data_IF_788560890063
#
_entry.id   IF_788560890063
#
_cell.length_a   1.000
_cell.length_b   1.000
_cell.length_c   1.000
_cell.angle_alpha   90.00
_cell.angle_beta   90.00
_cell.angle_gamma   90.00
#
_symmetry.space_group_name_H-M   'P 1'
#
loop_
_entity.id
_entity.type
_entity.pdbx_description
1 polymer ?
#
# COMPACT_ATOMS: atom_id res chain seq x y z
N UNK A 1 -1.44 -18.52 2.47
CA UNK A 1 -0.84 -17.57 2.90
C UNK A 1 -1.55 -16.80 1.36
N UNK A 2 -1.17 -16.85 0.39
CA UNK A 2 -2.19 -16.17 -0.48
C UNK A 2 -3.47 -15.59 -0.52
N UNK A 3 -4.26 -16.71 -0.20
CA UNK A 3 -5.74 -16.31 -0.33
C UNK A 3 -5.70 -15.11 0.70
N UNK A 4 -5.16 -15.58 2.06
CA UNK A 4 -5.74 -14.39 2.98
C UNK A 4 -4.81 -12.80 2.74
N UNK A 5 -3.82 -13.11 2.36
CA UNK A 5 -2.83 -11.66 1.76
C UNK A 5 -4.47 -11.16 0.67
N UNK A 6 -4.44 -11.88 -0.63
CA UNK A 6 -5.40 -11.37 -0.96
C UNK A 6 -6.74 -10.97 -1.10
N UNK A 7 -7.56 -11.59 0.03
CA UNK A 7 -8.60 -10.81 0.76
C UNK A 7 -8.41 -9.89 1.60
N UNK A 8 -6.82 -9.73 2.23
CA UNK A 8 -6.77 -8.48 2.99
C UNK A 8 -6.81 -7.43 1.88
N UNK A 9 -6.03 -7.10 1.08
CA UNK A 9 -6.30 -6.25 0.01
C UNK A 9 -7.39 -5.96 -0.31
N UNK A 10 -8.26 -6.93 -0.68
CA UNK A 10 -9.32 -6.53 -0.98
C UNK A 10 -10.20 -5.92 -0.23
N UNK A 11 -10.68 -6.12 0.93
CA UNK A 11 -10.77 -5.76 2.03
C UNK A 11 -10.23 -4.20 2.38
N UNK A 12 -8.98 -4.01 2.41
CA UNK A 12 -8.29 -2.77 2.53
C UNK A 12 -8.86 -1.78 1.80
N UNK A 13 -9.04 -2.27 0.53
CA UNK A 13 -9.65 -1.18 -0.67
C UNK A 13 -11.22 -0.64 -0.69
N UNK A 14 -11.83 -2.26 0.35
CA UNK A 14 -13.51 -1.36 -0.12
C UNK A 14 -13.67 -0.73 0.97
N UNK A 15 -12.57 -0.86 2.26
CA UNK A 15 -12.90 0.06 3.25
C UNK A 15 -12.23 1.09 3.00
N UNK A 16 -11.27 1.37 2.69
CA UNK A 16 -11.10 2.93 1.68
C UNK A 16 -12.01 3.45 1.07
N UNK A 17 -12.62 2.63 0.03
CA UNK A 17 -13.95 3.16 -0.95
C UNK A 17 -15.38 3.45 0.15
N UNK A 18 -15.17 3.10 0.98
CA UNK A 18 -16.12 3.37 2.22
C UNK A 18 -15.95 4.95 2.85
N UNK A 19 -14.78 5.02 2.92
CA UNK A 19 -14.38 6.06 3.23
C UNK A 19 -14.54 7.51 2.72
N UNK A 20 -14.58 6.94 1.07
CA UNK A 20 -14.74 8.74 -0.06
C UNK A 20 -15.96 8.40 -0.39
N UNK A 21 -16.73 7.43 -0.20
CA UNK A 21 -18.05 7.69 -1.03
C UNK A 21 -19.19 8.00 -0.01
N UNK A 22 -19.30 9.13 0.65
CA UNK A 22 -19.92 9.50 1.54
C UNK A 22 -20.80 8.96 2.32
N UNK A 23 -20.31 7.40 2.80
CA UNK A 23 -20.88 6.08 3.34
C UNK A 23 -20.48 7.20 4.66
N UNK A 24 -21.43 6.75 6.21
CA UNK A 24 -20.90 7.52 7.12
C UNK A 24 -19.85 6.77 8.04
N UNK A 25 -19.14 7.05 8.03
CA UNK A 25 -17.58 6.91 8.77
C UNK A 25 -18.43 5.90 10.05
N UNK A 26 -19.05 6.16 10.77
CA UNK A 26 -19.46 5.32 12.21
C UNK A 26 -20.74 4.44 11.74
N UNK A 27 -20.96 4.04 10.43
CA UNK A 27 -21.99 2.97 10.46
C UNK A 27 -21.68 1.72 10.72
N UNK A 28 -22.67 0.63 11.40
CA UNK A 28 -22.04 -0.36 11.65
C UNK A 28 -21.33 -1.33 10.73
N UNK A 29 -21.42 -1.11 9.29
CA UNK A 29 -21.15 -1.40 7.96
C UNK A 29 -19.55 -1.49 8.08
N UNK A 30 -19.44 0.16 8.00
CA UNK A 30 -17.90 0.40 8.32
C UNK A 30 -17.17 0.20 9.63
N UNK A 31 -17.42 0.11 10.73
CA UNK A 31 -17.00 -0.36 12.16
C UNK A 31 -16.99 -1.93 11.68
N UNK A 32 -17.82 -3.05 11.16
CA UNK A 32 -17.55 -3.95 10.87
C UNK A 32 -16.35 -4.15 10.07
N UNK A 33 -16.17 -3.51 9.16
CA UNK A 33 -15.74 -4.00 8.23
C UNK A 33 -13.92 -3.41 8.80
N UNK A 34 -13.81 -2.18 9.24
CA UNK A 34 -12.45 -1.73 9.83
C UNK A 34 -11.83 -2.51 11.17
N UNK A 35 -12.61 -3.07 11.49
CA UNK A 35 -12.12 -4.23 12.66
C UNK A 35 -11.52 -5.45 11.94
N UNK A 36 -12.37 -5.76 10.70
CA UNK A 36 -12.46 -7.32 10.27
C UNK A 36 -10.90 -6.89 9.51
N UNK A 37 -10.86 -5.86 8.97
CA UNK A 37 -9.29 -5.38 8.47
C UNK A 37 -7.77 -5.71 9.03
N UNK A 38 -8.45 -4.94 10.29
CA UNK A 38 -7.57 -4.61 11.39
C UNK A 38 -7.18 -6.06 12.02
N UNK A 39 -8.28 -6.97 12.10
CA UNK A 39 -7.75 -8.31 12.90
C UNK A 39 -7.24 -8.97 11.64
N UNK A 40 -7.25 -8.88 10.59
CA UNK A 40 -6.17 -9.40 9.58
C UNK A 40 -4.77 -9.08 9.93
N UNK A 41 -4.55 -7.75 9.51
CA UNK A 41 -3.79 -7.30 9.65
C UNK A 41 -2.92 -7.66 10.66
N UNK A 42 -3.10 -7.88 11.97
CA UNK A 42 -2.09 -8.32 13.40
C UNK A 42 -2.06 -9.72 13.12
N UNK A 43 -2.92 -10.65 12.40
CA UNK A 43 -2.74 -12.20 11.78
C UNK A 43 -1.40 -12.18 10.49
N UNK A 44 -1.56 -11.67 9.88
CA UNK A 44 -0.57 -11.53 8.96
C UNK A 44 0.51 -10.89 9.34
N UNK A 45 0.43 -9.81 10.39
CA UNK A 45 1.91 -9.47 10.75
C UNK A 45 3.09 -10.25 11.43
N UNK A 46 2.05 -11.17 12.18
CA UNK A 46 2.90 -12.03 12.76
C UNK A 46 3.37 -13.46 11.84
N UNK A 47 3.01 -13.15 10.41
CA UNK A 47 3.21 -14.10 9.67
C UNK A 47 4.69 -14.57 9.21
N UNK A 48 4.89 -15.52 8.58
CA UNK A 48 7.05 -15.58 8.39
C UNK A 48 6.81 -15.24 7.05
N UNK A 49 7.81 -14.29 6.99
CA UNK A 49 8.26 -14.22 5.47
C UNK A 49 8.05 -15.17 4.14
N UNK A 50 7.74 -14.48 3.04
CA UNK A 50 7.09 -15.29 2.32
C UNK A 50 8.41 -15.97 1.20
N UNK A 51 8.09 -16.79 0.91
CA UNK A 51 9.03 -17.83 0.25
C UNK A 51 9.34 -17.40 -1.15
N UNK A 52 9.16 -16.66 -1.44
CA UNK A 52 9.60 -15.59 -2.83
C UNK A 52 9.52 -14.18 -2.71
N UNK A 53 10.43 -13.47 -2.82
CA UNK A 53 10.22 -12.47 -3.75
C UNK A 53 8.60 -11.42 -3.77
N UNK A 54 7.95 -12.13 -4.52
CA UNK A 54 6.39 -12.08 -5.12
C UNK A 54 5.93 -11.87 -3.69
N UNK A 55 5.73 -13.18 -2.59
CA UNK A 55 5.18 -13.33 -2.22
C UNK A 55 5.09 -12.82 -0.87
N UNK A 56 6.24 -12.33 -0.56
CA UNK A 56 6.99 -11.48 0.50
C UNK A 56 6.41 -9.63 -0.06
N UNK A 57 6.50 -9.22 -0.94
CA UNK A 57 6.20 -8.42 -1.59
C UNK A 57 4.90 -8.03 -1.59
N UNK A 58 3.89 -8.87 -1.76
CA UNK A 58 2.20 -9.03 -1.56
C UNK A 58 2.12 -8.72 -0.46
N UNK A 59 2.55 -9.80 0.38
CA UNK A 59 2.37 -9.35 2.19
C UNK A 59 2.67 -8.10 2.84
N UNK A 60 3.87 -7.57 2.31
CA UNK A 60 4.26 -6.39 3.20
C UNK A 60 3.17 -5.47 2.00
N UNK A 61 2.56 -5.28 0.84
CA UNK A 61 2.12 -4.20 0.56
C UNK A 61 0.41 -3.89 0.93
N UNK A 62 0.03 -5.33 1.26
CA UNK A 62 -1.09 -5.50 1.62
C UNK A 62 -1.64 -5.21 3.25
N UNK A 63 -0.44 -5.52 3.69
CA UNK A 63 -0.47 -5.10 5.16
C UNK A 63 -0.56 -3.26 5.07
N UNK A 64 0.53 -2.71 4.75
CA UNK A 64 0.55 -1.17 4.59
C UNK A 64 -0.83 -1.08 4.37
N UNK A 65 -1.41 -1.38 3.29
CA UNK A 65 -2.56 -0.59 2.45
C UNK A 65 -3.66 -0.98 3.71
N UNK A 66 -3.91 -1.88 4.08
CA UNK A 66 -4.62 -2.11 5.54
C UNK A 66 -4.41 -1.38 6.56
N UNK A 67 -3.18 -1.19 7.02
CA UNK A 67 -2.95 -0.32 8.37
C UNK A 67 -2.99 1.55 8.09
N UNK A 68 -3.07 1.22 6.41
CA UNK A 68 -3.45 3.09 6.49
C UNK A 68 -4.88 2.77 6.07
N UNK A 69 -5.56 1.98 5.72
CA UNK A 69 -7.20 2.01 5.49
C UNK A 69 -7.68 2.09 6.54
N UNK A 70 -7.25 1.22 7.92
CA UNK A 70 -8.29 1.42 9.82
C UNK A 70 -8.04 2.72 10.42
N UNK A 71 -8.69 2.66 10.68
CA UNK A 71 -8.95 3.81 11.99
C UNK A 71 -8.78 3.61 13.31
N UNK A 72 -8.25 1.66 13.21
CA UNK A 72 -7.60 1.46 15.01
C UNK A 72 -6.21 1.80 14.95
N UNK A 73 -5.95 2.63 15.85
CA UNK A 73 -4.75 2.59 16.55
C UNK A 73 -4.01 2.37 18.09
N UNK A 74 -3.96 1.64 17.77
CA UNK A 74 -3.37 0.79 18.92
C UNK A 74 -2.19 1.38 20.24
N UNK A 75 -1.84 2.60 19.26
CA UNK A 75 -0.48 2.79 19.91
C UNK A 75 0.81 2.04 19.13
N UNK A 76 0.32 1.34 18.61
CA UNK A 76 1.42 0.65 17.63
C UNK A 76 1.74 1.03 16.27
N UNK A 77 0.57 1.49 16.00
CA UNK A 77 0.41 1.73 14.43
C UNK A 77 1.80 1.65 13.30
N UNK A 78 2.21 3.22 13.78
CA UNK A 78 3.48 3.27 13.36
C UNK A 78 4.78 2.31 13.37
N UNK A 79 4.94 1.72 15.05
CA UNK A 79 5.49 1.08 14.68
C UNK A 79 5.72 -0.27 13.82
N UNK A 80 4.72 -0.52 13.67
CA UNK A 80 3.73 -1.47 12.67
C UNK A 80 4.58 -1.36 11.27
N UNK A 81 3.97 -0.34 10.81
CA UNK A 81 4.79 0.49 9.47
C UNK A 81 6.15 0.48 9.77
N UNK A 82 6.63 1.00 10.27
CA UNK A 82 7.94 0.82 10.29
C UNK A 82 8.95 -0.09 10.17
N UNK A 83 8.71 -1.27 10.85
CA UNK A 83 9.07 -2.85 10.59
C UNK A 83 9.09 -3.17 9.39
N UNK A 84 7.58 -3.10 8.59
CA UNK A 84 7.26 -3.23 7.80
C UNK A 84 7.82 -2.88 6.80
N UNK A 85 8.37 -1.48 6.48
CA UNK A 85 9.45 -0.72 5.78
C UNK A 85 10.15 -1.46 5.84
N UNK A 86 11.24 -1.63 6.69
CA UNK A 86 12.34 -2.45 6.99
C UNK A 86 12.04 -4.10 5.78
N UNK A 87 11.41 -4.52 6.02
CA UNK A 87 10.67 -5.78 5.08
C UNK A 87 10.91 -5.21 3.73
N UNK A 88 10.40 -4.41 3.33
CA UNK A 88 9.82 -4.16 1.89
C UNK A 88 11.50 -3.73 1.39
N UNK A 89 12.03 -3.06 2.30
CA UNK A 89 13.73 -2.66 1.85
C UNK A 89 14.33 -3.54 1.56
N UNK A 90 14.34 -4.95 2.40
CA UNK A 90 15.06 -5.94 1.80
C UNK A 90 14.57 -6.86 0.77
N UNK A 91 13.57 -6.74 0.44
CA UNK A 91 12.78 -7.22 -0.92
C UNK A 91 13.02 -6.81 -1.83
N UNK A 92 12.50 -5.27 -1.95
CA UNK A 92 12.77 -4.17 -3.20
C UNK A 92 13.94 -4.52 -4.12
N UNK A 93 15.09 -5.08 -3.62
CA UNK A 93 16.24 -5.37 -4.23
C UNK A 93 16.27 -6.57 -4.89
N UNK A 94 15.46 -7.65 -4.53
CA UNK A 94 15.37 -9.23 -4.96
C UNK A 94 14.46 -8.75 -5.99
N UNK A 95 13.14 -8.29 -5.73
CA UNK A 95 12.28 -8.05 -6.47
C UNK A 95 12.35 -7.80 -7.96
N UNK A 96 11.69 -8.35 -8.98
CA UNK A 96 11.68 -8.22 -10.83
C UNK A 96 11.14 -7.21 -10.89
N UNK A 97 11.29 -6.20 -11.83
CA UNK A 97 10.72 -5.54 -12.65
C UNK A 97 9.43 -5.67 -12.80
N UNK A 98 8.76 -4.96 -12.04
CA UNK A 98 6.88 -5.17 -12.49
C UNK A 98 5.79 -4.54 -11.84
N UNK A 99 4.36 -5.00 -12.22
CA UNK A 99 3.62 -4.05 -11.78
C UNK A 99 3.42 -3.94 -9.83
N UNK A 100 4.12 -5.36 -9.49
CA UNK A 100 3.99 -5.49 -8.34
C UNK A 100 5.07 -4.24 -7.53
N UNK A 101 6.28 -4.37 -8.24
CA UNK A 101 7.70 -4.09 -8.09
C UNK A 101 7.14 -2.05 -8.03
N UNK A 102 6.18 -1.64 -8.40
CA UNK A 102 5.74 -0.26 -9.05
C UNK A 102 4.69 -0.02 -8.11
N UNK A 103 3.95 -1.04 -7.67
CA UNK A 103 3.07 -0.64 -6.48
C UNK A 103 3.94 -0.47 -5.04
N UNK A 104 4.74 -1.21 -4.82
CA UNK A 104 5.13 -1.59 -3.79
C UNK A 104 5.99 -0.10 -3.21
N UNK A 105 6.62 -0.09 -4.61
CA UNK A 105 7.76 1.21 -4.53
C UNK A 105 6.75 2.34 -4.17
N UNK A 106 5.16 2.72 -4.97
CA UNK A 106 4.56 4.19 -4.66
C UNK A 106 4.01 3.54 -3.65
N UNK A 107 3.74 2.45 -2.86
CA UNK A 107 3.23 2.84 -1.09
C UNK A 107 4.33 2.95 -0.12
N UNK A 108 5.46 2.85 -0.52
CA UNK A 108 7.08 3.05 0.43
C UNK A 108 7.00 4.82 0.25
N UNK A 109 7.12 5.15 -0.97
CA UNK A 109 6.92 6.47 -1.18
C UNK A 109 6.23 7.03 -0.42
N UNK A 110 4.61 6.63 -0.77
CA UNK A 110 3.70 7.28 0.25
C UNK A 110 3.98 7.49 1.62
N UNK A 111 4.89 6.25 2.28
CA UNK A 111 5.41 6.62 3.62
C UNK A 111 6.50 7.75 3.88
N UNK A 112 7.46 7.82 3.07
CA UNK A 112 8.99 8.28 3.51
C UNK A 112 8.81 9.29 2.77
N UNK A 113 8.42 9.54 1.58
CA UNK A 113 8.66 10.52 0.50
C UNK A 113 10.22 10.44 -0.12
N UNK A 114 10.69 9.24 0.32
CA UNK A 114 11.82 9.45 -0.51
C UNK A 114 11.85 9.40 -2.23
N UNK A 115 12.43 10.62 -2.78
CA UNK A 115 12.66 10.28 -4.25
C UNK A 115 12.99 9.32 -4.66
N UNK A 116 14.09 8.43 -4.09
CA UNK A 116 14.81 7.17 -5.05
C UNK A 116 13.60 6.47 -5.36
N UNK A 117 12.56 5.97 -4.55
CA UNK A 117 11.63 5.43 -4.52
C UNK A 117 10.00 6.11 -5.64
N UNK A 118 10.56 7.04 -5.80
CA UNK A 118 9.25 7.58 -7.14
C UNK A 118 10.43 7.39 -8.47
N UNK A 119 11.24 7.38 -8.15
CA UNK A 119 12.25 7.56 -9.63
C UNK A 119 12.73 6.48 -9.81
N UNK A 120 12.91 4.79 -9.25
CA UNK A 120 12.99 3.60 -9.76
C UNK A 120 11.66 3.47 -10.31
N UNK A 121 10.46 3.73 -9.45
CA UNK A 121 9.26 4.05 -9.98
C UNK A 121 8.79 4.38 -11.36
N UNK A 122 9.23 5.28 -11.14
CA UNK A 122 9.27 6.23 -12.95
C UNK A 122 9.68 5.54 -14.14
N UNK A 123 11.54 5.08 -13.64
CA UNK A 123 11.97 4.18 -14.54
C UNK A 123 11.46 2.92 -15.44
N UNK A 124 10.37 2.16 -14.39
CA UNK A 124 9.66 0.90 -15.03
C UNK A 124 8.38 1.19 -15.62
N UNK A 125 8.14 2.34 -15.17
CA UNK A 125 6.62 3.13 -15.78
C UNK A 125 7.13 3.24 -17.16
N UNK A 126 8.34 3.61 -17.65
CA UNK A 126 8.88 4.62 -18.29
C UNK A 126 8.69 3.41 -19.68
N UNK A 127 8.70 2.30 -19.31
CA UNK A 127 9.45 1.24 -20.20
C UNK A 127 7.80 0.80 -20.62
N UNK A 128 6.43 0.87 -20.15
CA UNK A 128 5.75 0.16 -20.15
C UNK A 128 4.31 1.13 -21.48
N UNK A 129 3.85 0.76 -22.38
CA UNK A 129 3.22 0.96 -23.28
C UNK A 129 2.03 2.40 -23.44
N UNK A 130 2.46 3.18 -23.24
CA UNK A 130 1.14 4.21 -22.95
C UNK A 130 -0.09 4.35 -23.88
N UNK A 131 0.20 3.48 -25.13
CA UNK A 131 -1.15 3.57 -26.16
C UNK A 131 -1.89 2.31 -25.71
N UNK A 132 -1.58 1.10 -25.04
CA UNK A 132 -2.07 -0.01 -24.40
C UNK A 132 -1.91 -0.43 -22.47
N UNK A 133 -1.72 0.69 -21.87
CA UNK A 133 -1.83 0.44 -20.37
C UNK A 133 -3.27 -0.06 -19.70
N UNK A 134 -2.92 -1.43 -19.24
CA UNK A 134 -3.77 -2.15 -18.36
C UNK A 134 -4.63 -0.98 -17.31
N UNK A 135 -5.81 -0.97 -16.83
CA UNK A 135 -6.61 -0.30 -15.63
C UNK A 135 -5.92 -0.45 -14.66
N UNK A 136 -4.74 -1.27 -13.95
CA UNK A 136 -4.18 -1.41 -12.71
C UNK A 136 -3.02 -0.47 -13.30
N UNK A 137 -2.31 -0.24 -14.50
CA UNK A 137 -0.86 0.40 -14.55
C UNK A 137 -1.67 1.84 -14.29
N UNK A 138 -2.29 2.28 -15.36
CA UNK A 138 -3.26 3.41 -15.49
C UNK A 138 -3.53 3.54 -13.73
N UNK A 139 -4.25 3.17 -13.15
CA UNK A 139 -4.60 3.60 -11.76
C UNK A 139 -3.07 3.79 -10.86
N UNK A 140 -2.26 2.79 -10.88
CA UNK A 140 -0.71 3.06 -10.14
C UNK A 140 -0.20 3.83 -10.35
N UNK A 141 -0.18 4.74 -11.65
CA UNK A 141 0.30 6.06 -11.90
C UNK A 141 -0.06 7.53 -11.19
N UNK A 142 -1.74 7.07 -11.23
CA UNK A 142 -2.62 8.20 -10.73
C UNK A 142 -1.91 8.50 -9.37
N UNK A 143 -2.10 7.11 -8.74
CA UNK A 143 -1.85 6.95 -7.19
C UNK A 143 -0.18 8.01 -7.01
N UNK A 144 0.90 7.30 -7.79
CA UNK A 144 2.02 8.22 -7.49
C UNK A 144 2.12 9.47 -8.01
N UNK A 145 1.53 9.57 -8.88
CA UNK A 145 1.42 11.15 -9.49
C UNK A 145 0.99 12.20 -8.13
N UNK A 146 -0.81 11.62 -7.94
CA UNK A 146 -1.31 12.07 -6.48
C UNK A 146 -0.20 12.18 -5.22
N UNK A 147 0.42 11.44 -5.20
CA UNK A 147 1.56 11.72 -4.45
C UNK A 147 2.86 12.28 -4.09
N UNK A 148 3.29 12.36 -6.14
CA UNK A 148 4.02 13.42 -6.15
C UNK A 148 3.63 15.19 -5.52
N UNK A 149 2.36 15.10 -6.14
CA UNK A 149 2.46 16.45 -6.24
C UNK A 149 1.53 16.92 -4.94
N UNK A 150 1.15 16.35 -3.59
CA UNK A 150 0.92 16.40 -2.73
C UNK A 150 1.94 16.34 -1.22
N UNK A 151 2.56 15.82 -2.12
CA UNK A 151 3.70 15.48 -0.84
C UNK A 151 4.72 16.63 0.01
N UNK A 152 4.27 17.80 -0.35
CA UNK A 152 4.80 18.81 0.62
C UNK A 152 3.33 19.71 0.60
N UNK A 153 2.42 19.75 1.13
CA UNK A 153 1.50 20.16 1.42
C UNK A 153 1.37 22.12 2.50
N UNK A 154 2.29 21.69 3.41
CA UNK A 154 2.91 22.86 4.02
C UNK A 154 3.97 23.61 3.87
N UNK A 155 4.93 22.91 2.91
CA UNK A 155 5.84 23.73 2.51
C UNK A 155 5.29 25.39 1.82
N UNK A 156 3.95 25.52 0.85
CA UNK A 156 3.49 26.25 -0.06
C UNK A 156 3.11 27.66 1.43
N UNK A 157 3.17 27.40 2.62
CA UNK A 157 2.83 28.37 3.26
C UNK A 157 4.19 29.42 3.64
N UNK A 158 5.17 28.85 4.00
CA UNK A 158 6.52 29.78 3.64
C UNK A 158 6.18 30.87 2.79
#
# INVERSE_FOLDING_TARGET
MNDHVSSLYTLAHELLNLGMDDSPIYSDHFARLNREVYEQVLRLYSAPEGDTPEEEARLCLSILVALNATFYDNGRKQQYIQHLLDRCWNVLDRLPVSLLKVRLLTCCYGEVYEEELAKEAHSIIDTWDISSLTSEQTEIIGELRNLEENQYPFEVID
#
